data_IF_915644794172
#
_entry.id   IF_915644794172
#
_cell.length_a   1.000
_cell.length_b   1.000
_cell.length_c   1.000
_cell.angle_alpha   90.00
_cell.angle_beta   90.00
_cell.angle_gamma   90.00
#
_symmetry.space_group_name_H-M   'P 1'
#
loop_
_entity.id
_entity.type
_entity.pdbx_description
1 polymer ?
#
# COMPACT_ATOMS: atom_id res chain seq x y z
N UNK A 1 -35.82 -9.15 -8.38
CA UNK A 1 -37.02 -8.58 -7.32
C UNK A 1 -36.05 -9.30 -5.78
N UNK A 2 -36.78 -8.73 -4.79
CA UNK A 2 -36.39 -9.26 -3.51
C UNK A 2 -37.20 -10.24 -2.78
N UNK A 3 -36.80 -11.49 -2.16
CA UNK A 3 -38.34 -12.00 -1.57
C UNK A 3 -39.27 -11.15 -1.04
N UNK A 4 -38.69 -10.50 0.12
CA UNK A 4 -40.07 -9.34 0.47
C UNK A 4 -40.38 -8.47 -0.21
N UNK A 5 -40.82 -8.40 -1.56
CA UNK A 5 -40.92 -7.61 -2.22
C UNK A 5 -42.25 -8.71 -2.95
N UNK A 6 -42.01 -9.89 -2.65
CA UNK A 6 -43.34 -10.57 -3.21
C UNK A 6 -44.95 -11.04 -2.20
N UNK A 7 -45.82 -10.76 -2.53
CA UNK A 7 -46.97 -11.60 -1.83
C UNK A 7 -46.66 -13.00 -1.23
N UNK A 8 -46.35 -13.88 -1.92
CA UNK A 8 -46.07 -15.49 -1.71
C UNK A 8 -44.84 -15.85 -2.48
N UNK A 9 -44.83 -16.93 -2.10
CA UNK A 9 -43.21 -18.03 -2.46
C UNK A 9 -43.25 -18.47 -3.73
N UNK A 10 -44.15 -18.54 -3.99
CA UNK A 10 -44.57 -19.22 -5.57
C UNK A 10 -44.64 -17.94 -6.39
N UNK A 11 -44.54 -16.67 -6.20
CA UNK A 11 -44.84 -15.63 -7.19
C UNK A 11 -43.47 -15.54 -7.11
N UNK A 12 -42.83 -15.41 -6.19
CA UNK A 12 -40.98 -15.07 -6.34
C UNK A 12 -40.40 -16.49 -7.20
N UNK A 13 -40.72 -17.58 -6.88
CA UNK A 13 -40.18 -18.85 -7.55
C UNK A 13 -40.51 -19.03 -8.93
N UNK A 14 -41.69 -18.30 -9.74
CA UNK A 14 -42.22 -17.80 -10.88
C UNK A 14 -41.64 -16.88 -11.70
N UNK A 15 -41.48 -15.87 -11.11
CA UNK A 15 -39.99 -14.39 -11.18
C UNK A 15 -38.84 -15.11 -11.48
N UNK A 16 -38.68 -16.14 -11.08
CA UNK A 16 -36.91 -16.46 -10.79
C UNK A 16 -36.75 -17.06 -12.07
N UNK A 17 -37.37 -18.08 -12.31
CA UNK A 17 -37.73 -19.13 -13.44
C UNK A 17 -37.86 -18.18 -14.65
N UNK A 18 -38.99 -17.35 -14.57
CA UNK A 18 -39.03 -16.21 -15.70
C UNK A 18 -37.87 -15.26 -16.52
N UNK A 19 -37.10 -15.00 -14.95
CA UNK A 19 -36.20 -13.71 -14.94
C UNK A 19 -34.29 -14.72 -14.96
N UNK A 20 -34.26 -15.64 -15.15
CA UNK A 20 -33.21 -16.66 -14.89
C UNK A 20 -33.35 -17.28 -16.34
N UNK A 21 -34.30 -17.99 -16.57
CA UNK A 21 -33.97 -18.72 -17.54
C UNK A 21 -33.76 -18.41 -18.90
N UNK A 22 -34.13 -16.88 -19.45
CA UNK A 22 -34.00 -16.49 -20.58
C UNK A 22 -32.21 -15.82 -20.44
N UNK A 23 -31.73 -16.21 -19.36
CA UNK A 23 -30.53 -15.41 -19.18
C UNK A 23 -30.40 -13.57 -18.96
N UNK A 24 -31.58 -13.50 -18.83
CA UNK A 24 -32.00 -11.90 -18.59
C UNK A 24 -31.42 -11.38 -16.84
N UNK A 25 -30.66 -12.29 -16.47
CA UNK A 25 -30.09 -11.84 -15.11
C UNK A 25 -28.75 -11.29 -15.26
N UNK A 26 -28.48 -10.21 -14.57
CA UNK A 26 -26.94 -9.64 -14.30
C UNK A 26 -26.08 -10.38 -13.42
N UNK A 27 -26.88 -11.06 -12.60
CA UNK A 27 -26.27 -11.53 -11.19
C UNK A 27 -25.25 -12.35 -11.62
N UNK A 28 -24.06 -12.15 -10.77
CA UNK A 28 -22.84 -13.22 -11.03
C UNK A 28 -22.29 -13.51 -9.65
N UNK A 29 -22.92 -13.11 -8.88
CA UNK A 29 -22.45 -13.87 -7.48
C UNK A 29 -23.72 -13.63 -6.07
N UNK A 30 -23.59 -14.47 -5.43
CA UNK A 30 -25.14 -15.12 -4.80
C UNK A 30 -24.62 -14.97 -3.28
N UNK A 31 -23.34 -14.76 -3.17
CA UNK A 31 -22.96 -14.78 -1.85
C UNK A 31 -23.04 -13.51 -0.50
N UNK A 32 -21.91 -13.49 0.34
CA UNK A 32 -22.40 -12.06 0.88
C UNK A 32 -21.17 -10.81 0.39
N UNK A 33 -21.28 -9.58 0.58
CA UNK A 33 -20.41 -9.20 -0.24
C UNK A 33 -18.80 -8.61 -0.01
N UNK A 34 -18.20 -9.74 1.59
CA UNK A 34 -17.41 -9.61 1.88
C UNK A 34 -16.33 -10.90 1.02
N UNK A 35 -17.06 -11.41 0.60
CA UNK A 35 -16.50 -12.99 -0.32
C UNK A 35 -16.59 -12.62 -1.62
N UNK A 36 -17.23 -11.38 -2.46
CA UNK A 36 -16.96 -10.95 -3.65
C UNK A 36 -15.67 -11.47 -4.07
N UNK A 37 -14.90 -10.72 -3.45
CA UNK A 37 -13.22 -10.54 -3.73
C UNK A 37 -12.48 -11.50 -4.28
N UNK A 38 -13.08 -13.04 -3.06
CA UNK A 38 -12.58 -14.09 -2.98
C UNK A 38 -12.78 -15.10 -4.44
N UNK A 39 -14.19 -14.58 -4.51
CA UNK A 39 -14.63 -15.84 -5.63
C UNK A 39 -14.59 -14.72 -6.78
N UNK A 40 -13.96 -13.23 -6.86
CA UNK A 40 -13.39 -12.87 -8.31
C UNK A 40 -12.17 -13.52 -8.13
N UNK A 41 -11.42 -13.36 -7.16
CA UNK A 41 -10.12 -14.20 -8.04
C UNK A 41 -10.00 -15.46 -8.22
N UNK A 42 -10.68 -16.48 -7.55
CA UNK A 42 -10.51 -17.60 -8.05
C UNK A 42 -11.36 -17.77 -9.59
N UNK A 43 -12.21 -16.72 -9.92
CA UNK A 43 -12.51 -17.06 -11.55
C UNK A 43 -11.37 -16.39 -12.51
N UNK A 44 -11.15 -15.46 -11.91
CA UNK A 44 -10.02 -14.69 -12.55
C UNK A 44 -8.76 -15.90 -12.69
N UNK A 45 -8.65 -16.24 -11.85
CA UNK A 45 -7.26 -17.67 -11.85
C UNK A 45 -7.62 -18.89 -12.49
N UNK A 46 -8.93 -19.51 -12.35
CA UNK A 46 -9.29 -20.15 -13.13
C UNK A 46 -9.08 -20.14 -14.35
N UNK A 47 -10.15 -18.85 -14.95
CA UNK A 47 -9.78 -18.62 -16.76
C UNK A 47 -8.35 -18.51 -16.96
N UNK A 48 -7.53 -17.92 -16.55
CA UNK A 48 -6.11 -18.16 -16.99
C UNK A 48 -5.32 -19.15 -17.68
N UNK A 49 -5.55 -20.15 -17.00
CA UNK A 49 -5.53 -21.50 -17.77
C UNK A 49 -6.37 -21.75 -18.64
N UNK A 50 -7.70 -21.70 -18.65
CA UNK A 50 -8.69 -22.47 -19.65
C UNK A 50 -8.53 -20.83 -21.11
N UNK A 51 -8.09 -19.76 -20.99
CA UNK A 51 -8.74 -19.30 -22.19
C UNK A 51 -7.20 -18.46 -22.67
N UNK A 52 -5.86 -19.12 -21.40
CA UNK A 52 -4.71 -18.20 -22.06
C UNK A 52 -3.90 -19.11 -21.87
N UNK A 53 -4.09 -20.35 -21.55
CA UNK A 53 -2.64 -20.96 -21.05
C UNK A 53 -1.45 -20.89 -20.73
N UNK A 54 -1.93 -19.86 -19.51
CA UNK A 54 -1.27 -19.36 -18.36
C UNK A 54 -1.07 -20.05 -17.53
N UNK A 55 -0.48 -19.46 -16.26
CA UNK A 55 -0.27 -19.55 -14.61
C UNK A 55 -0.18 -18.64 -13.96
N UNK A 56 -0.57 -17.76 -13.17
CA UNK A 56 -0.07 -17.04 -12.10
C UNK A 56 1.07 -17.51 -10.57
N UNK A 57 2.34 -17.00 -11.37
CA UNK A 57 3.26 -17.57 -9.70
C UNK A 57 3.12 -16.45 -8.54
N UNK A 58 2.73 -15.21 -8.79
CA UNK A 58 2.27 -14.21 -7.68
C UNK A 58 1.41 -13.74 -7.34
N UNK A 59 0.88 -13.58 -6.09
CA UNK A 59 0.19 -12.27 -5.74
C UNK A 59 0.50 -10.84 -4.76
N UNK A 60 0.19 -9.81 -5.35
CA UNK A 60 0.40 -8.45 -4.42
C UNK A 60 -0.88 -8.21 -3.45
N UNK A 61 -0.88 -8.69 -2.55
CA UNK A 61 -1.60 -8.35 -1.51
C UNK A 61 -1.02 -7.65 0.07
N UNK A 62 -1.16 -7.21 1.11
CA UNK A 62 -2.17 -6.75 1.46
C UNK A 62 -3.09 -7.52 2.99
N UNK A 63 -1.98 -8.10 3.55
CA UNK A 63 -2.18 -8.69 4.87
C UNK A 63 -3.09 -9.89 5.01
N UNK A 64 -3.46 -10.23 5.83
CA UNK A 64 -4.55 -11.67 5.62
C UNK A 64 -5.78 -11.46 4.70
N UNK A 65 -5.05 -11.70 3.79
CA UNK A 65 -6.03 -11.72 2.12
C UNK A 65 -6.98 -13.21 1.96
N UNK A 66 -7.91 -13.12 2.04
CA UNK A 66 -9.38 -14.22 2.17
C UNK A 66 -8.98 -14.18 0.19
N UNK A 67 -8.63 -13.28 -0.64
CA UNK A 67 -8.65 -13.36 -1.98
C UNK A 67 -7.17 -14.29 -2.25
N UNK A 68 -6.14 -14.34 -1.69
CA UNK A 68 -5.35 -15.07 -1.64
C UNK A 68 -5.41 -16.49 -1.27
N UNK A 69 -6.05 -16.57 -0.25
CA UNK A 69 -6.45 -17.96 0.60
C UNK A 69 -7.02 -18.70 -0.70
N UNK A 70 -7.89 -17.94 -1.13
CA UNK A 70 -9.11 -18.12 -1.86
C UNK A 70 -8.36 -18.93 -3.14
N UNK A 71 -6.95 -18.70 -3.68
CA UNK A 71 -6.30 -19.07 -5.24
C UNK A 71 -5.22 -19.65 -4.69
N UNK A 72 -4.78 -19.91 -3.56
CA UNK A 72 -3.24 -20.43 -3.18
C UNK A 72 -3.04 -21.52 -3.97
N UNK A 73 -4.12 -22.44 -3.73
CA UNK A 73 -4.22 -24.16 -4.30
C UNK A 73 -4.62 -24.11 -5.92
N UNK A 74 -4.99 -22.73 -6.02
CA UNK A 74 -5.63 -22.97 -7.62
C UNK A 74 -4.65 -23.85 -8.66
N UNK A 75 -3.62 -24.00 -8.87
CA UNK A 75 -3.00 -24.99 -9.66
C UNK A 75 -2.37 -26.19 -8.92
N UNK A 76 -2.45 -27.18 -9.77
CA UNK A 76 -2.27 -28.50 -8.88
C UNK A 76 -0.63 -29.02 -8.71
N UNK A 77 -0.05 -28.42 -9.87
CA UNK A 77 1.76 -28.22 -10.12
C UNK A 77 2.36 -26.41 -9.38
N UNK A 78 1.91 -26.29 -9.13
CA UNK A 78 2.32 -24.70 -8.66
C UNK A 78 1.62 -23.83 -7.39
N UNK A 79 1.89 -23.76 -6.51
CA UNK A 79 1.70 -22.95 -5.44
C UNK A 79 1.86 -21.56 -6.02
N UNK A 80 0.27 -20.86 -5.52
CA UNK A 80 0.27 -19.53 -5.61
C UNK A 80 1.30 -18.71 -4.44
N UNK A 81 2.60 -17.56 -4.93
CA UNK A 81 3.23 -17.42 -3.77
C UNK A 81 2.47 -15.88 -3.61
N UNK A 82 2.22 -15.46 -1.89
CA UNK A 82 1.92 -13.80 -1.39
C UNK A 82 3.36 -12.93 -2.17
N UNK A 83 2.92 -12.14 -2.07
CA UNK A 83 3.79 -10.95 -1.90
C UNK A 83 3.22 -9.46 -1.08
N UNK A 84 3.77 -8.68 -0.69
CA UNK A 84 3.32 -8.25 0.31
C UNK A 84 3.82 -6.70 -0.31
N UNK A 85 2.68 -5.29 -0.53
CA UNK A 85 3.13 -4.35 -1.06
C UNK A 85 3.87 -3.60 0.27
N UNK A 86 5.02 -3.39 -0.62
CA UNK A 86 6.04 -2.32 0.65
C UNK A 86 5.79 -1.21 0.98
N UNK A 87 4.35 -0.68 0.34
CA UNK A 87 3.82 0.43 0.74
C UNK A 87 3.29 0.29 2.09
N UNK A 88 2.02 -0.97 2.00
CA UNK A 88 1.45 -1.38 3.06
C UNK A 88 2.47 -1.56 3.95
N UNK A 89 3.51 -2.43 4.10
CA UNK A 89 4.04 -2.77 5.05
C UNK A 89 5.18 -1.57 5.47
N UNK A 90 5.13 -0.60 5.17
CA UNK A 90 5.94 0.70 5.70
C UNK A 90 4.83 1.24 6.53
N UNK A 91 3.64 1.28 5.85
CA UNK A 91 2.61 2.22 7.13
C UNK A 91 2.27 0.97 8.06
N UNK A 92 2.67 -0.01 8.00
CA UNK A 92 2.74 -1.18 9.51
C UNK A 92 3.57 -0.47 10.58
N UNK A 93 4.74 0.25 10.48
CA UNK A 93 5.51 -0.18 11.32
C UNK A 93 5.07 1.71 11.97
N UNK A 94 4.12 2.37 11.22
CA UNK A 94 3.53 3.97 11.80
C UNK A 94 2.40 3.40 12.69
N UNK A 95 1.43 2.12 12.10
CA UNK A 95 0.14 1.58 13.27
C UNK A 95 0.89 1.29 14.65
N UNK A 96 2.02 0.33 14.37
CA UNK A 96 2.35 -0.56 15.15
C UNK A 96 3.01 0.61 16.27
N UNK A 97 3.29 1.45 16.24
CA UNK A 97 4.40 2.65 17.10
C UNK A 97 2.93 3.58 17.43
N UNK A 98 2.12 4.03 16.98
CA UNK A 98 0.82 4.85 17.19
C UNK A 98 0.01 3.84 18.03
N UNK A 99 -0.28 3.07 17.72
CA UNK A 99 -0.68 1.42 18.68
C UNK A 99 -0.04 1.29 19.84
N UNK A 100 1.12 1.67 20.07
CA UNK A 100 2.22 1.47 21.12
C UNK A 100 2.03 2.50 22.28
N UNK A 101 1.97 3.84 21.51
CA UNK A 101 1.74 5.47 21.96
C UNK A 101 0.27 4.62 22.80
N UNK A 102 -0.63 4.63 21.82
CA UNK A 102 -2.03 4.86 22.40
C UNK A 102 -1.85 3.87 23.61
N UNK A 103 -1.97 2.56 23.76
CA UNK A 103 -1.57 1.56 24.71
C UNK A 103 -1.10 1.43 25.65
N UNK A 104 0.03 2.23 25.51
CA UNK A 104 0.80 2.41 26.67
C UNK A 104 0.69 3.28 27.92
N UNK A 105 -0.24 2.82 28.88
CA UNK A 105 -0.63 4.27 30.29
C UNK A 105 0.55 4.12 30.94
N UNK A 106 0.34 5.16 31.71
CA UNK A 106 1.04 5.66 32.72
C UNK A 106 3.07 6.20 32.21
N UNK A 107 3.32 5.82 33.55
CA UNK A 107 4.76 6.53 33.43
C UNK A 107 5.99 5.20 32.99
N UNK A 108 6.99 5.71 32.07
CA UNK A 108 8.10 4.47 31.98
C UNK A 108 8.87 4.58 32.86
N UNK A 109 10.14 3.88 32.79
CA UNK A 109 10.74 3.48 33.89
C UNK A 109 11.65 4.66 34.13
N UNK A 110 11.68 5.90 33.12
CA UNK A 110 12.19 7.39 33.59
C UNK A 110 11.38 7.91 34.21
N UNK A 111 10.06 7.40 34.80
CA UNK A 111 9.43 8.67 35.39
C UNK A 111 8.08 9.52 34.20
N UNK A 112 9.01 9.10 33.07
CA UNK A 112 8.50 9.94 32.10
C UNK A 112 6.81 9.58 31.01
N UNK A 113 6.42 10.17 30.61
CA UNK A 113 5.19 9.27 29.49
C UNK A 113 5.74 9.02 28.45
N UNK A 114 4.87 7.92 27.65
CA UNK A 114 5.38 7.83 26.18
C UNK A 114 5.46 8.97 25.18
N UNK A 115 4.58 9.57 25.76
CA UNK A 115 4.78 11.21 24.29
C UNK A 115 4.80 12.49 24.95
N UNK A 116 5.11 13.11 24.07
CA UNK A 116 5.66 14.47 24.24
C UNK A 116 6.77 15.09 23.92
N UNK A 117 7.32 16.05 24.25
CA UNK A 117 8.71 16.72 24.17
C UNK A 117 10.02 15.86 23.91
N UNK A 118 10.93 15.24 23.22
CA UNK A 118 11.51 14.76 23.37
C UNK A 118 11.47 13.26 23.45
N UNK A 119 10.36 12.53 23.68
CA UNK A 119 9.55 11.51 23.30
C UNK A 119 9.04 11.27 21.87
N UNK A 120 7.70 10.14 22.27
CA UNK A 120 7.64 9.50 20.99
C UNK A 120 6.58 10.09 20.04
N UNK A 121 6.68 11.41 19.73
CA UNK A 121 6.02 12.15 18.84
C UNK A 121 5.62 11.61 17.45
N UNK A 122 4.44 12.26 16.72
CA UNK A 122 3.94 11.43 15.80
C UNK A 122 4.92 12.02 14.34
N UNK A 123 5.13 13.09 14.36
CA UNK A 123 6.54 13.22 13.35
C UNK A 123 7.78 12.41 13.69
N UNK A 124 8.22 11.84 14.95
CA UNK A 124 9.49 10.57 15.13
C UNK A 124 9.21 9.17 14.57
N UNK A 125 7.59 8.74 15.13
CA UNK A 125 6.80 7.78 13.90
C UNK A 125 7.23 7.92 12.71
N UNK A 126 6.85 8.91 12.21
CA UNK A 126 6.70 9.31 10.73
C UNK A 126 8.03 8.97 10.19
N UNK A 127 9.06 9.65 10.74
CA UNK A 127 10.76 9.28 10.31
C UNK A 127 10.80 8.11 10.63
N UNK A 128 10.82 7.51 11.31
CA UNK A 128 11.04 5.55 11.61
C UNK A 128 10.40 4.52 10.35
N UNK A 129 9.37 5.54 10.49
CA UNK A 129 8.23 4.77 9.43
C UNK A 129 8.98 4.67 7.78
N UNK A 130 9.77 6.06 7.68
CA UNK A 130 10.13 6.38 6.86
C UNK A 130 11.63 5.44 6.51
N UNK A 131 12.63 5.20 7.60
CA UNK A 131 13.33 4.35 7.32
C UNK A 131 13.14 2.91 6.95
N UNK A 132 12.37 2.72 7.72
CA UNK A 132 11.94 1.46 7.28
C UNK A 132 10.98 0.63 6.11
N UNK A 133 10.65 1.80 5.65
CA UNK A 133 10.26 1.32 4.11
C UNK A 133 11.76 1.55 3.26
N UNK A 134 12.88 2.36 3.51
CA UNK A 134 14.04 2.57 2.92
C UNK A 134 14.45 1.52 3.01
N UNK A 135 14.95 0.96 4.55
CA UNK A 135 15.43 -0.48 4.56
C UNK A 135 15.14 -1.62 3.56
N UNK A 136 14.23 -1.56 3.58
CA UNK A 136 13.56 -2.39 2.28
C UNK A 136 13.27 -2.70 0.82
N UNK A 137 12.73 -1.38 0.68
CA UNK A 137 13.54 -0.84 -0.66
C UNK A 137 14.62 -0.52 -1.16
N UNK A 138 15.92 -0.74 -0.15
CA UNK A 138 17.38 -0.18 -1.20
C UNK A 138 17.53 -2.22 -0.96
N UNK A 139 17.03 -2.55 -0.27
CA UNK A 139 17.53 -4.39 -0.54
C UNK A 139 16.24 -5.18 -1.04
N UNK A 140 15.82 -4.65 -2.52
CA UNK A 140 14.58 -5.49 -2.92
C UNK A 140 16.09 -6.12 -4.40
N UNK A 141 15.31 -7.04 -5.06
CA UNK A 141 15.89 -7.77 -5.39
C UNK A 141 15.25 -7.47 -7.46
N UNK A 142 16.03 -7.35 -8.36
CA UNK A 142 15.40 -7.00 -9.63
C UNK A 142 15.22 -8.20 -10.18
N UNK A 143 16.25 -8.82 -10.26
CA UNK A 143 15.99 -10.30 -10.92
C UNK A 143 14.63 -10.96 -11.01
N UNK A 144 14.24 -11.27 -12.19
CA UNK A 144 12.37 -12.01 -12.15
C UNK A 144 12.70 -13.31 -11.53
N UNK A 145 13.77 -14.36 -11.26
CA UNK A 145 14.18 -15.35 -10.71
C UNK A 145 15.34 -15.81 -9.55
N UNK A 146 14.76 -15.12 -8.65
CA UNK A 146 15.89 -14.80 -7.79
C UNK A 146 16.91 -16.12 -7.25
N UNK A 147 17.66 -16.77 -6.78
CA UNK A 147 18.51 -17.91 -6.05
C UNK A 147 17.38 -17.52 -4.87
N UNK A 148 17.56 -19.11 -4.12
CA UNK A 148 17.36 -18.90 -2.38
C UNK A 148 18.26 -18.51 -2.17
N UNK A 149 19.70 -17.77 -2.13
CA UNK A 149 20.89 -17.59 -1.38
C UNK A 149 20.81 -15.94 -1.83
N UNK A 150 20.22 -15.36 -3.38
CA UNK A 150 19.95 -14.22 -3.69
C UNK A 150 18.85 -13.73 -2.22
N UNK A 151 17.96 -14.04 -2.14
CA UNK A 151 16.54 -14.08 -1.24
C UNK A 151 16.99 -14.01 -0.01
N UNK A 152 17.91 -14.85 1.16
CA UNK A 152 18.13 -14.69 1.64
C UNK A 152 19.26 -13.53 2.20
N UNK A 153 20.17 -13.55 0.94
CA UNK A 153 21.26 -12.08 1.64
C UNK A 153 20.20 -10.85 1.59
N UNK A 154 19.03 -10.58 0.59
CA UNK A 154 18.38 -9.75 0.72
C UNK A 154 17.12 -9.22 2.17
N UNK A 155 16.88 -10.58 2.50
CA UNK A 155 16.33 -10.45 4.33
C UNK A 155 17.13 -10.05 4.80
N UNK A 156 18.25 -10.99 5.22
CA UNK A 156 19.58 -10.40 5.98
C UNK A 156 19.65 -8.79 6.08
N UNK A 157 19.82 -8.88 5.27
CA UNK A 157 20.36 -6.93 4.21
C UNK A 157 19.48 -5.91 5.32
N UNK A 158 17.89 -6.29 4.84
CA UNK A 158 16.38 -5.95 5.25
C UNK A 158 16.81 -5.50 6.97
N UNK A 159 16.68 -7.00 7.34
CA UNK A 159 17.06 -7.29 8.73
C UNK A 159 17.86 -6.24 9.18
N UNK A 160 19.17 -6.57 8.95
CA UNK A 160 20.07 -5.69 9.94
C UNK A 160 19.92 -4.13 9.69
N UNK A 161 19.55 -3.40 8.75
CA UNK A 161 19.15 -2.20 8.28
C UNK A 161 17.84 -1.78 9.13
N UNK A 162 16.64 -2.70 9.96
CA UNK A 162 15.67 -2.51 10.44
C UNK A 162 16.16 -2.40 11.60
N UNK A 163 16.98 -3.19 12.31
CA UNK A 163 17.65 -3.35 13.84
C UNK A 163 18.61 -1.91 13.83
N UNK A 164 19.23 -1.71 12.50
CA UNK A 164 19.90 -0.68 12.52
C UNK A 164 18.91 1.01 13.06
N UNK A 165 17.68 1.16 12.43
CA UNK A 165 17.17 2.46 12.65
C UNK A 165 16.42 2.12 14.33
N UNK A 166 16.47 0.89 15.28
CA UNK A 166 16.35 1.09 16.00
C UNK A 166 17.16 1.91 16.82
N UNK A 167 18.42 1.08 16.98
CA UNK A 167 19.82 1.53 17.50
C UNK A 167 20.08 2.80 17.31
N UNK A 168 19.99 3.40 16.31
CA UNK A 168 20.16 4.86 15.28
C UNK A 168 19.28 6.03 16.37
N UNK A 169 17.92 5.20 16.63
CA UNK A 169 16.79 6.30 17.17
C UNK A 169 16.80 6.33 18.59
N UNK A 170 17.60 5.59 19.46
CA UNK A 170 17.73 5.58 20.98
C UNK A 170 19.44 6.03 20.91
N UNK A 171 19.28 6.94 22.13
CA UNK A 171 19.83 7.78 22.92
C UNK A 171 21.39 6.91 23.36
N UNK A 172 22.70 6.98 22.73
CA UNK A 172 23.67 6.51 23.21
C UNK A 172 24.83 7.26 23.85
N UNK A 173 25.45 7.15 25.31
CA UNK A 173 27.11 7.64 24.99
C UNK A 173 28.04 7.45 23.84
N UNK A 174 27.59 6.22 23.64
CA UNK A 174 29.02 5.90 22.65
C UNK A 174 28.13 5.84 21.38
N UNK A 175 28.78 7.03 20.46
CA UNK A 175 28.15 6.85 18.97
C UNK A 175 28.50 6.20 18.08
N UNK A 176 29.89 5.31 17.93
CA UNK A 176 30.30 4.76 17.45
C UNK A 176 29.48 2.97 17.88
N UNK A 177 28.57 2.54 18.48
CA UNK A 177 27.79 1.79 19.32
C UNK A 177 26.62 2.23 18.51
N UNK A 178 25.97 3.09 18.57
CA UNK A 178 24.84 3.85 18.44
C UNK A 178 24.73 3.68 16.71
N UNK A 179 25.51 3.81 15.56
CA UNK A 179 25.53 3.81 14.32
C UNK A 179 26.06 2.96 13.98
N UNK A 180 26.64 1.47 14.81
CA UNK A 180 27.30 0.49 14.43
C UNK A 180 26.68 -0.12 12.67
N UNK A 181 25.68 -0.48 12.95
CA UNK A 181 24.51 -0.98 12.55
C UNK A 181 24.17 -0.23 11.24
N UNK A 182 23.93 0.93 10.95
CA UNK A 182 23.70 1.80 9.92
C UNK A 182 24.68 1.83 8.58
N UNK A 183 24.05 1.65 7.53
CA UNK A 183 24.90 1.96 6.17
C UNK A 183 26.02 2.87 6.34
N UNK A 184 26.82 2.44 5.59
CA UNK A 184 28.18 3.57 5.80
C UNK A 184 28.46 4.49 4.41
N UNK A 185 29.00 5.14 4.57
CA UNK A 185 28.86 6.52 2.97
C UNK A 185 28.26 7.05 2.68
N UNK A 186 28.73 8.16 1.99
CA UNK A 186 27.81 9.22 1.59
C UNK A 186 26.66 9.25 1.50
N UNK A 187 25.89 7.83 0.43
CA UNK A 187 24.67 7.58 0.19
C UNK A 187 23.81 7.28 1.39
N UNK A 188 24.72 6.94 2.54
CA UNK A 188 23.89 6.63 3.46
C UNK A 188 22.54 7.14 4.18
N UNK A 189 21.64 6.84 4.78
CA UNK A 189 20.87 7.51 5.23
C UNK A 189 20.86 8.32 6.63
N UNK A 190 21.84 7.67 7.66
CA UNK A 190 22.32 7.90 8.82
C UNK A 190 23.44 9.40 8.50
N UNK A 191 22.94 10.31 9.20
CA UNK A 191 24.08 11.77 9.25
C UNK A 191 24.98 11.32 9.54
N UNK A 192 25.52 10.85 10.28
CA UNK A 192 26.59 10.73 11.07
C UNK A 192 27.71 9.70 10.44
N UNK A 193 26.92 8.67 9.77
CA UNK A 193 27.90 7.75 8.66
C UNK A 193 27.94 8.60 7.34
N UNK A 194 27.28 9.65 6.89
CA UNK A 194 27.43 10.48 6.07
C UNK A 194 28.44 11.24 6.40
N UNK A 195 28.37 12.07 7.12
CA UNK A 195 29.63 12.62 7.85
C UNK A 195 31.17 12.17 8.53
N UNK A 196 31.16 10.58 8.91
CA UNK A 196 32.42 9.82 8.65
C UNK A 196 33.03 10.03 7.53
N UNK A 197 32.11 9.62 6.64
CA UNK A 197 32.46 9.29 4.73
C UNK A 197 32.97 10.73 4.11
N UNK A 198 32.32 11.56 4.43
CA UNK A 198 32.31 13.13 3.85
C UNK A 198 33.67 14.18 4.62
N UNK A 199 33.64 13.63 6.02
CA UNK A 199 35.14 14.22 6.66
C UNK A 199 34.34 15.89 7.51
N UNK A 200 32.58 15.42 7.84
CA UNK A 200 32.10 16.72 8.12
C UNK A 200 32.00 16.28 9.80
N UNK A 201 31.01 17.25 10.37
CA UNK A 201 30.59 17.05 11.63
C UNK A 201 29.27 17.88 12.01
N UNK A 202 28.52 17.35 11.15
CA UNK A 202 26.88 18.40 11.20
C UNK A 202 25.67 17.46 11.61
N UNK A 203 26.08 16.28 12.30
CA UNK A 203 25.04 15.22 13.46
C UNK A 203 24.56 15.84 14.70
N UNK A 204 23.32 16.03 14.59
CA UNK A 204 22.76 16.13 16.34
C UNK A 204 22.54 15.09 16.74
N UNK A 205 22.72 14.62 17.67
CA UNK A 205 21.87 13.66 18.67
C UNK A 205 20.61 14.01 19.08
N UNK A 206 20.49 15.21 19.15
CA UNK A 206 19.38 15.97 19.68
C UNK A 206 17.53 15.10 19.47
N UNK A 207 17.90 15.00 18.76
CA UNK A 207 16.91 14.21 18.02
C UNK A 207 16.11 12.30 18.40
N UNK A 208 17.32 12.01 19.27
CA UNK A 208 17.23 10.01 19.65
C UNK A 208 16.20 10.43 20.42
N UNK A 209 15.51 8.95 20.90
CA UNK A 209 14.44 8.74 22.11
C UNK A 209 15.65 8.50 23.01
N UNK A 210 15.16 8.43 24.34
CA UNK A 210 15.50 8.49 25.69
C UNK A 210 15.90 6.36 25.97
N UNK A 211 16.97 5.56 26.56
CA UNK A 211 17.10 4.51 26.54
C UNK A 211 16.20 3.86 26.57
N UNK A 212 15.13 3.65 27.64
CA UNK A 212 13.81 3.14 28.03
C UNK A 212 13.16 3.13 26.93
N UNK A 213 13.34 3.63 25.51
CA UNK A 213 12.50 3.06 24.49
C UNK A 213 13.23 1.85 23.94
N UNK A 214 14.24 1.67 23.95
CA UNK A 214 14.88 0.74 23.60
C UNK A 214 14.49 -0.66 23.76
N UNK A 215 14.08 -1.12 24.90
CA UNK A 215 12.99 -2.28 24.99
C UNK A 215 11.65 -2.51 25.13
N UNK A 216 11.09 -0.79 24.94
CA UNK A 216 9.86 -0.80 24.75
C UNK A 216 9.72 -1.07 22.87
N UNK A 217 10.62 -0.49 22.38
CA UNK A 217 10.60 -0.67 20.86
C UNK A 217 10.71 -2.13 20.13
N UNK A 218 11.53 -2.52 20.73
CA UNK A 218 12.37 -4.03 20.25
C UNK A 218 11.54 -4.75 19.87
N UNK A 219 10.11 -5.51 20.76
CA UNK A 219 8.89 -6.11 20.02
C UNK A 219 8.66 -5.45 18.90
N UNK A 220 8.40 -4.65 17.93
CA UNK A 220 7.92 -4.41 17.57
C UNK A 220 8.69 -4.07 16.21
N UNK A 221 10.00 -3.80 16.25
CA UNK A 221 11.15 -4.04 15.23
C UNK A 221 11.47 -5.50 14.96
N UNK A 222 11.63 -6.11 16.13
CA UNK A 222 11.65 -8.09 16.29
C UNK A 222 10.35 -8.39 15.00
N UNK A 223 9.02 -7.58 15.27
CA UNK A 223 7.81 -8.62 14.78
C UNK A 223 7.49 -8.09 13.05
N UNK A 224 8.42 -7.08 13.16
CA UNK A 224 8.46 -6.04 11.65
C UNK A 224 9.48 -6.45 11.23
N UNK A 225 10.81 -7.64 11.11
CA UNK A 225 11.98 -7.99 10.86
C UNK A 225 11.41 -9.56 10.67
N UNK A 226 10.85 -10.11 10.95
CA UNK A 226 10.42 -11.62 10.80
C UNK A 226 10.58 -12.05 9.28
N UNK A 227 11.40 -13.11 9.08
CA UNK A 227 11.88 -13.18 7.82
C UNK A 227 10.88 -13.58 6.96
N UNK A 228 10.01 -14.30 7.20
CA UNK A 228 8.38 -14.60 6.24
C UNK A 228 8.16 -13.46 5.68
N UNK A 229 8.23 -12.74 6.23
CA UNK A 229 7.99 -10.61 6.13
C UNK A 229 8.54 -10.53 5.10
N UNK A 230 9.68 -10.61 5.23
CA UNK A 230 10.72 -9.79 4.45
C UNK A 230 11.02 -10.57 2.96
N UNK A 231 10.58 -11.89 3.13
CA UNK A 231 10.98 -12.99 1.71
C UNK A 231 9.76 -12.24 0.60
N UNK A 232 8.59 -11.90 1.65
CA UNK A 232 7.32 -11.35 0.59
C UNK A 232 7.39 -10.05 -0.04
N UNK A 233 8.41 -9.15 1.03
CA UNK A 233 9.38 -8.02 0.36
C UNK A 233 10.18 -7.93 -0.76
N UNK A 234 11.00 -9.35 -0.79
CA UNK A 234 12.19 -8.67 -1.39
C UNK A 234 11.83 -8.11 -3.12
N UNK A 235 10.83 -8.52 -3.64
CA UNK A 235 10.85 -8.15 -4.93
C UNK A 235 10.04 -6.57 -5.15
N UNK A 236 9.90 -5.76 -3.96
CA UNK A 236 9.45 -4.24 -4.14
C UNK A 236 7.95 -4.21 -4.82
N UNK A 237 7.40 -5.13 -4.71
CA UNK A 237 5.82 -5.15 -5.47
C UNK A 237 5.23 -4.46 -4.65
N UNK A 238 4.51 -3.31 -5.69
CA UNK A 238 3.26 -2.51 -4.98
C UNK A 238 1.98 -2.68 -5.57
N UNK A 239 1.28 -2.23 -5.00
CA UNK A 239 0.14 -1.92 -5.72
C UNK A 239 -0.76 -0.62 -6.46
N UNK A 240 -0.17 0.27 -6.67
CA UNK A 240 -0.15 1.39 -7.33
C UNK A 240 -0.64 1.32 -8.83
N UNK A 241 -0.03 0.17 -9.37
CA UNK A 241 -0.45 -0.26 -10.76
C UNK A 241 -2.25 -0.89 -10.56
N UNK A 242 -2.75 -1.38 -9.76
CA UNK A 242 -3.63 -1.73 -9.52
C UNK A 242 -4.70 -0.33 -9.25
N UNK A 243 -4.56 0.17 -8.09
CA UNK A 243 -4.86 1.59 -7.92
C UNK A 243 -5.18 2.72 -9.00
N UNK A 244 -4.17 2.38 -9.93
CA UNK A 244 -4.33 3.75 -10.56
C UNK A 244 -5.69 2.91 -11.64
N UNK A 245 -5.33 2.09 -12.23
CA UNK A 245 -6.71 1.54 -12.92
C UNK A 245 -8.08 1.42 -12.56
N UNK A 246 -8.09 1.53 -11.08
CA UNK A 246 -9.33 1.31 -10.51
C UNK A 246 -9.81 2.52 -10.24
N UNK A 247 -8.72 3.73 -10.22
CA UNK A 247 -9.04 5.07 -10.38
C UNK A 247 -9.39 5.63 -11.20
N UNK A 248 -9.27 4.84 -12.90
CA UNK A 248 -10.13 5.50 -13.93
C UNK A 248 -11.35 4.68 -13.95
N UNK A 249 -11.75 3.63 -13.57
CA UNK A 249 -12.85 2.95 -13.77
C UNK A 249 -13.83 3.36 -12.47
N UNK A 250 -13.49 4.07 -11.43
CA UNK A 250 -14.42 4.59 -10.65
C UNK A 250 -14.50 6.35 -10.93
N UNK A 251 -13.76 6.53 -11.32
CA UNK A 251 -13.88 7.75 -12.26
C UNK A 251 -14.99 7.96 -13.16
N UNK A 252 -15.11 6.91 -13.49
CA UNK A 252 -16.61 6.64 -15.05
C UNK A 252 -17.65 6.17 -14.21
N UNK A 253 -17.59 4.84 -13.76
CA UNK A 253 -18.84 4.76 -12.34
C UNK A 253 -18.61 5.21 -10.89
N UNK A 254 -18.36 6.17 -10.23
CA UNK A 254 -18.58 6.63 -9.44
C UNK A 254 -19.18 5.15 -8.12
N UNK A 255 -18.41 5.13 -6.85
CA UNK A 255 -19.22 3.85 -6.16
C UNK A 255 -20.30 4.68 -5.37
N UNK A 256 -20.76 5.58 -5.33
CA UNK A 256 -21.45 6.53 -4.68
C UNK A 256 -22.71 6.37 -5.46
N UNK A 257 -22.47 5.89 -6.54
CA UNK A 257 -23.95 5.88 -7.59
C UNK A 257 -23.66 3.89 -7.79
N UNK A 258 -25.39 4.02 -8.27
CA UNK A 258 -25.68 2.21 -8.67
C UNK A 258 -25.41 2.71 -10.23
N UNK A 259 -25.02 1.34 -10.78
CA UNK A 259 -24.84 0.87 -12.12
C UNK A 259 -25.04 0.18 -12.36
N UNK A 260 -25.56 -0.20 -13.41
CA UNK A 260 -25.94 -2.17 -13.84
C UNK A 260 -24.75 -2.31 -14.76
N UNK A 261 -24.62 -3.69 -15.03
CA UNK A 261 -23.25 -4.59 -14.86
C UNK A 261 -22.85 -3.92 -16.44
N UNK A 262 -23.50 -3.78 -17.32
CA UNK A 262 -23.43 -3.57 -19.04
C UNK A 262 -22.50 -2.26 -19.02
N UNK A 263 -22.97 -0.82 -18.12
CA UNK A 263 -22.22 -0.03 -17.96
C UNK A 263 -20.69 -0.01 -17.17
N UNK A 264 -20.23 -1.62 -15.80
CA UNK A 264 -19.83 -1.17 -15.42
C UNK A 264 -18.66 -2.06 -16.38
N UNK A 265 -19.22 -3.14 -17.03
CA UNK A 265 -18.29 -3.50 -18.53
C UNK A 265 -17.49 -2.66 -19.42
N UNK A 266 -18.54 -2.00 -19.48
CA UNK A 266 -17.86 -0.66 -21.06
C UNK A 266 -17.34 0.38 -19.91
N UNK A 267 -17.29 0.29 -18.53
CA UNK A 267 -16.44 1.64 -17.76
C UNK A 267 -14.74 0.82 -17.68
N UNK A 268 -15.11 -0.65 -17.53
CA UNK A 268 -13.77 -1.34 -17.24
C UNK A 268 -13.07 -1.19 -18.55
N UNK A 269 -13.09 -1.99 -19.82
CA UNK A 269 -13.06 -1.79 -20.86
C UNK A 269 -12.42 -0.73 -21.43
N UNK A 270 -13.19 0.83 -21.33
CA UNK A 270 -12.83 2.15 -21.61
C UNK A 270 -11.66 2.36 -20.49
N UNK A 271 -11.91 1.85 -19.08
CA UNK A 271 -10.39 2.59 -18.69
C UNK A 271 -9.12 1.52 -19.04
N UNK A 272 -8.97 0.08 -19.58
CA UNK A 272 -8.48 -0.26 -19.71
C UNK A 272 -7.38 -0.23 -21.23
N UNK A 273 -8.53 0.64 -21.89
CA UNK A 273 -7.86 1.40 -23.32
C UNK A 273 -6.80 2.58 -22.51
N UNK A 274 -7.73 3.52 -22.26
CA UNK A 274 -6.85 4.27 -21.89
C UNK A 274 -6.17 4.26 -20.73
N UNK A 275 -5.83 3.57 -19.78
CA UNK A 275 -4.73 2.84 -18.99
C UNK A 275 -3.50 2.97 -19.58
N UNK A 276 -3.54 2.12 -21.27
CA UNK A 276 -2.92 1.17 -22.37
C UNK A 276 -2.24 2.15 -22.62
N UNK A 277 -2.99 3.21 -23.44
CA UNK A 277 -2.74 3.88 -24.33
C UNK A 277 -3.15 5.20 -24.45
N UNK A 278 -3.45 5.57 -23.51
CA UNK A 278 -3.75 6.52 -23.21
C UNK A 278 -5.21 7.68 -23.55
N UNK A 279 -5.91 8.49 -23.11
CA UNK A 279 -7.04 9.21 -23.44
C UNK A 279 -7.20 8.97 -24.61
N UNK A 280 -5.90 9.43 -25.80
CA UNK A 280 -6.12 9.17 -27.07
C UNK A 280 -6.77 7.89 -27.56
N UNK A 281 -6.99 6.82 -27.17
CA UNK A 281 -7.38 5.55 -27.05
C UNK A 281 -8.51 5.78 -27.36
N UNK A 282 -9.64 6.83 -27.22
CA UNK A 282 -11.12 6.62 -26.80
C UNK A 282 -11.16 7.18 -28.76
N UNK A 283 -10.59 7.64 -29.36
CA UNK A 283 -10.64 7.95 -30.79
C UNK A 283 -10.48 6.43 -31.68
N UNK A 284 -9.60 5.86 -31.22
CA UNK A 284 -9.82 4.00 -32.38
C UNK A 284 -10.84 3.18 -31.60
N UNK A 285 -11.33 3.93 -30.48
CA UNK A 285 -13.03 3.28 -29.67
C UNK A 285 -14.09 3.29 -30.42
N UNK A 286 -13.77 5.03 -30.73
CA UNK A 286 -15.13 5.38 -31.65
C UNK A 286 -15.10 5.40 -32.66
N UNK A 287 -13.94 5.21 -33.96
CA UNK A 287 -13.98 4.65 -35.03
C UNK A 287 -14.16 3.39 -35.64
N UNK A 288 -13.63 2.20 -34.48
CA UNK A 288 -14.55 0.58 -34.66
C UNK A 288 -16.05 0.90 -34.23
N UNK A 289 -16.39 2.16 -33.71
CA UNK A 289 -18.02 2.16 -33.38
C UNK A 289 -18.61 2.98 -34.68
N UNK A 290 -17.86 2.69 -35.70
CA UNK A 290 -18.37 3.90 -36.98
C UNK A 290 -18.78 5.30 -36.32
N UNK A 291 -18.70 5.75 -35.11
CA UNK A 291 -18.52 7.05 -34.74
C UNK A 291 -17.28 7.90 -35.25
N UNK A 292 -17.10 9.03 -35.98
CA UNK A 292 -16.44 9.79 -36.32
C UNK A 292 -15.71 10.95 -35.01
N UNK A 293 -14.52 10.70 -34.78
CA UNK A 293 -14.03 11.21 -33.87
C UNK A 293 -13.92 12.69 -34.35
N UNK A 294 -14.93 13.81 -33.57
CA UNK A 294 -14.73 14.93 -33.96
C UNK A 294 -13.36 16.20 -33.26
N UNK A 295 -13.00 17.24 -34.11
CA UNK A 295 -11.90 17.76 -34.07
C UNK A 295 -11.23 17.95 -32.34
N UNK A 296 -12.19 18.38 -31.67
CA UNK A 296 -12.35 18.82 -29.93
C UNK A 296 -11.95 17.31 -29.24
N UNK A 297 -12.42 16.24 -29.46
CA UNK A 297 -12.31 14.94 -29.37
C UNK A 297 -10.87 14.48 -29.11
N UNK A 298 -10.32 14.58 -30.68
CA UNK A 298 -9.18 14.25 -30.94
C UNK A 298 -7.96 15.36 -29.94
N UNK A 299 -8.38 16.70 -30.17
CA UNK A 299 -7.23 17.92 -29.15
C UNK A 299 -7.43 17.45 -27.67
N UNK A 300 -8.60 17.25 -27.54
CA UNK A 300 -8.80 17.15 -25.97
C UNK A 300 -8.30 16.02 -25.48
N UNK A 301 -8.16 14.79 -26.01
CA UNK A 301 -7.68 13.37 -25.76
C UNK A 301 -5.63 13.82 -25.76
N UNK A 302 -5.88 14.08 -26.66
CA UNK A 302 -4.20 14.59 -27.08
C UNK A 302 -3.66 15.52 -25.59
N UNK A 303 -4.09 16.74 -25.13
CA UNK A 303 -3.87 17.12 -24.28
C UNK A 303 -4.05 17.00 -22.88
N UNK A 304 -5.34 16.06 -22.88
CA UNK A 304 -4.88 14.76 -21.35
C UNK A 304 -3.90 14.05 -21.32
N UNK A 305 -3.36 13.25 -22.48
CA UNK A 305 -2.14 12.39 -22.46
C UNK A 305 -0.59 13.23 -21.90
N UNK A 306 -0.87 14.24 -22.83
CA UNK A 306 0.37 15.29 -22.70
C UNK A 306 0.35 16.24 -21.24
N UNK A 307 -0.93 16.39 -20.39
CA UNK A 307 -0.93 16.63 -19.32
C UNK A 307 -0.36 15.73 -18.06
N UNK A 308 -0.99 14.43 -18.17
CA UNK A 308 -0.67 13.56 -17.15
C UNK A 308 1.00 13.19 -17.75
N UNK A 309 1.12 12.90 -18.82
CA UNK A 309 2.85 13.17 -18.86
C UNK A 309 3.38 14.76 -18.26
N UNK A 310 3.37 15.23 -18.77
CA UNK A 310 3.85 16.38 -17.21
C UNK A 310 3.80 16.61 -16.37
N UNK A 311 2.17 16.17 -15.60
CA UNK A 311 2.08 15.89 -14.53
C UNK A 311 3.33 14.82 -13.85
N UNK A 312 3.27 13.49 -14.23
CA UNK A 312 4.15 12.69 -14.16
C UNK A 312 5.42 13.10 -13.90
N UNK A 313 5.96 13.88 -14.82
CA UNK A 313 7.26 14.41 -15.37
C UNK A 313 8.21 15.17 -14.06
N UNK A 314 6.71 16.04 -13.52
CA UNK A 314 6.94 17.23 -12.37
C UNK A 314 7.01 16.33 -11.10
N UNK A 315 6.27 15.37 -11.39
CA UNK A 315 5.93 14.23 -9.36
C UNK A 315 7.36 13.76 -9.72
N UNK A 316 8.18 13.27 -10.60
CA UNK A 316 9.31 12.59 -10.37
C UNK A 316 11.05 13.66 -9.91
N UNK A 317 10.87 14.83 -10.38
CA UNK A 317 11.36 15.59 -10.10
C UNK A 317 11.83 15.76 -8.52
N UNK A 318 13.43 16.01 -8.19
CA UNK A 318 14.00 15.66 -6.48
C UNK A 318 12.57 16.68 -5.46
N UNK A 319 13.16 18.15 -6.42
CA UNK A 319 12.41 19.67 -5.67
C UNK A 319 10.75 19.04 -4.96
N UNK A 320 9.87 19.10 -6.01
CA UNK A 320 9.21 18.26 -6.28
C UNK A 320 8.42 17.28 -4.64
N UNK A 321 9.22 16.38 -5.19
CA UNK A 321 8.94 15.24 -3.88
C UNK A 321 9.50 15.51 -2.52
N UNK A 322 10.85 16.84 -2.37
CA UNK A 322 11.18 17.07 -1.16
C UNK A 322 9.92 18.04 -0.58
N UNK A 323 9.61 18.79 -1.53
CA UNK A 323 8.03 19.68 -1.45
C UNK A 323 7.02 19.12 -1.07
N UNK A 324 6.89 17.92 -1.77
CA UNK A 324 5.53 17.24 -0.97
C UNK A 324 5.77 16.24 0.54
N UNK A 325 7.39 16.09 0.75
CA UNK A 325 7.61 15.81 2.25
C UNK A 325 7.26 16.53 3.10
N UNK A 326 8.16 18.36 2.92
CA UNK A 326 7.67 19.03 3.80
C UNK A 326 6.09 19.61 3.92
N UNK A 327 5.37 19.87 3.10
CA UNK A 327 4.22 19.71 3.29
C UNK A 327 3.93 18.88 4.14
N UNK A 328 3.37 17.38 4.12
CA UNK A 328 2.97 16.26 4.28
C UNK A 328 3.50 16.58 5.84
N UNK A 329 4.65 16.75 6.28
CA UNK A 329 5.52 16.70 7.56
C UNK A 329 4.70 18.07 8.90
N UNK A 330 4.55 19.43 7.96
CA UNK A 330 3.77 20.32 8.36
C UNK A 330 2.55 20.41 8.89
N UNK A 331 1.35 19.29 7.78
CA UNK A 331 0.33 18.72 8.29
C UNK A 331 0.40 18.04 9.01
N UNK A 332 1.31 17.04 9.24
CA UNK A 332 1.64 16.27 10.91
C UNK A 332 1.62 17.43 12.08
N UNK A 333 2.72 18.02 12.02
CA UNK A 333 3.25 19.03 13.47
C UNK A 333 1.58 19.49 13.79
N UNK A 334 0.61 20.13 12.74
CA UNK A 334 -0.49 20.88 12.97
C UNK A 334 -1.17 20.29 13.46
N UNK A 335 -1.61 18.99 12.60
CA UNK A 335 -2.47 18.13 13.53
C UNK A 335 -2.34 17.75 14.44
N UNK A 336 -1.17 17.16 15.20
CA UNK A 336 -0.51 16.56 15.99
C UNK A 336 -0.86 17.95 17.16
N UNK A 337 0.02 19.23 17.17
CA UNK A 337 -0.32 20.38 18.09
C UNK A 337 -2.10 20.40 18.14
N UNK A 338 -2.76 21.05 17.13
CA UNK A 338 -4.18 20.74 17.21
C UNK A 338 -4.46 19.55 18.44
N UNK A 339 -4.26 18.26 17.88
CA UNK A 339 -4.45 17.20 18.91
C UNK A 339 -4.41 17.28 20.69
N UNK A 340 -3.28 17.57 20.85
CA UNK A 340 -2.54 18.47 21.97
C UNK A 340 -3.51 19.50 22.56
N UNK A 341 -4.21 20.39 21.84
CA UNK A 341 -4.48 21.42 22.49
C UNK A 341 -5.86 21.60 22.43
N UNK A 342 -6.72 20.17 21.59
CA UNK A 342 -7.82 19.65 21.89
C UNK A 342 -8.28 19.10 23.36
N UNK A 343 -7.18 18.33 23.67
CA UNK A 343 -7.56 17.14 24.47
C UNK A 343 -7.76 16.11 23.87
N UNK A 344 -8.36 14.85 25.06
CA UNK A 344 -9.11 14.12 24.92
C UNK A 344 -10.78 14.75 24.89
N UNK A 345 -11.12 14.48 23.25
CA UNK A 345 -12.57 14.83 23.40
C UNK A 345 -13.70 13.81 23.06
N UNK A 346 -13.23 12.57 22.51
CA UNK A 346 -14.32 11.32 22.56
C UNK A 346 -13.08 9.90 22.73
N UNK A 347 -13.64 9.27 23.28
CA UNK A 347 -13.14 7.98 23.99
C UNK A 347 -14.26 7.45 23.14
N UNK A 348 -13.86 5.92 21.88
CA UNK A 348 -15.32 5.35 21.75
C UNK A 348 -15.47 4.24 23.09
N UNK A 349 -16.18 4.21 23.47
CA UNK A 349 -17.08 3.27 24.48
C UNK A 349 -17.47 4.27 25.55
N UNK A 350 -17.25 5.46 25.68
CA UNK A 350 -17.39 6.15 26.97
C UNK A 350 -18.70 7.30 27.20
N UNK A 351 -20.25 6.51 26.77
CA UNK A 351 -21.08 6.58 26.84
C UNK A 351 -21.85 5.56 26.98
#
# INVERSE_FOLDING_TARGET
MKKSQCKTDEEFQEWQIEHISPNQCDIYFTGRSPAMEAEGAKVLWNTSVELHKIRYKWMVSDGDSKAFSAVEDTYEECKVEKLDCVGRIQKRMDKHLLNLKSTTKGKLADGNSIGGKGRLTEVRIKRIQRYYGLAIRQNTLSNQNPTEKEVDVAVYTMKKNIIAILHHSIQSKDLAKQHRYCPVGESSWCKWQQDTATGTNTYQSEDCLPEVFCELLRPTFMALSERKLLERCVRGATQNRNESINALVWARCPKNKHHGAKVIRCAVASSVCHFHSGASSRVRVMQKLSIPAGVFTKQTSAKNDKRQIKKADRQAIDKAKKRRQGLQLMRTCCEEALREAEGVTYEAGAF
#
